data_IF_912583395171
#
_entry.id   IF_912583395171
#
_cell.length_a   1.000
_cell.length_b   1.000
_cell.length_c   1.000
_cell.angle_alpha   90.00
_cell.angle_beta   90.00
_cell.angle_gamma   90.00
#
_symmetry.space_group_name_H-M   'P 1'
#
loop_
_entity.id
_entity.type
_entity.pdbx_description
1 polymer ?
#
# COMPACT_ATOMS: atom_id res chain seq x y z
N UNK A 1 -11.24 -7.37 5.68
CA UNK A 1 -11.00 -8.32 4.49
C UNK A 1 -11.85 -8.91 4.07
N UNK A 2 -11.82 -9.49 2.78
CA UNK A 2 -13.38 -10.33 2.42
C UNK A 2 -12.36 -11.86 1.57
N UNK A 3 -13.08 -12.58 2.10
CA UNK A 3 -12.25 -14.04 1.06
C UNK A 3 -13.30 -14.89 0.53
N UNK A 4 -13.01 -15.04 -0.52
CA UNK A 4 -13.96 -15.69 -1.73
C UNK A 4 -13.21 -16.89 -2.13
N UNK A 5 -14.26 -18.04 -2.68
CA UNK A 5 -13.42 -19.19 -3.42
C UNK A 5 -13.40 -18.76 -4.53
N UNK A 6 -13.11 -19.84 -5.73
CA UNK A 6 -12.44 -20.17 -7.01
C UNK A 6 -13.47 -19.54 -8.06
N UNK A 7 -15.15 -19.77 -6.84
CA UNK A 7 -16.31 -19.87 -7.88
C UNK A 7 -16.96 -18.31 -7.59
N UNK A 8 -16.38 -17.45 -6.74
CA UNK A 8 -16.79 -16.24 -6.44
C UNK A 8 -17.88 -16.00 -5.13
N UNK A 9 -17.77 -17.38 -4.46
CA UNK A 9 -18.41 -17.76 -2.78
C UNK A 9 -17.60 -16.69 -2.05
N UNK A 10 -18.47 -16.02 -1.03
CA UNK A 10 -18.03 -15.12 -0.04
C UNK A 10 -17.94 -16.34 0.91
N UNK A 11 -16.24 -16.65 1.33
CA UNK A 11 -16.38 -17.56 2.26
C UNK A 11 -16.04 -17.32 4.07
N UNK A 12 -15.59 -15.94 4.09
CA UNK A 12 -15.47 -14.92 5.09
C UNK A 12 -15.27 -13.31 4.86
N UNK A 13 -15.89 -12.69 6.14
CA UNK A 13 -14.98 -11.12 6.54
C UNK A 13 -14.23 -10.97 7.18
N UNK A 14 -13.53 -10.32 7.54
CA UNK A 14 -12.60 -9.66 8.65
C UNK A 14 -12.47 -8.27 8.63
N UNK A 15 -12.84 -7.61 9.75
CA UNK A 15 -12.52 -6.39 10.23
C UNK A 15 -10.90 -6.25 9.67
N UNK A 16 -10.51 -4.94 9.38
CA UNK A 16 -9.26 -4.94 9.16
C UNK A 16 -8.66 -3.61 10.22
N UNK A 17 -7.64 -4.56 11.69
CA UNK A 17 -7.59 -4.59 12.90
C UNK A 17 -6.70 -3.17 12.89
N UNK A 18 -5.91 -2.50 11.26
CA UNK A 18 -5.44 -1.76 11.09
C UNK A 18 -6.14 -0.43 11.00
N UNK A 19 -5.88 0.71 11.44
CA UNK A 19 -6.78 2.24 10.98
C UNK A 19 -5.79 3.03 10.36
N UNK A 20 -4.57 2.18 9.90
CA UNK A 20 -4.33 2.89 9.01
C UNK A 20 -3.68 3.25 7.77
N UNK A 21 -3.89 2.45 7.15
CA UNK A 21 -4.71 2.38 5.20
C UNK A 21 -5.83 1.29 5.31
N UNK A 22 -6.86 1.39 4.07
CA UNK A 22 -7.73 0.61 3.95
C UNK A 22 -7.43 -0.15 2.39
N UNK A 23 -6.96 -1.69 3.08
CA UNK A 23 -6.75 -2.47 2.02
C UNK A 23 -7.66 -2.41 0.60
N UNK A 24 -7.31 -2.14 -0.17
CA UNK A 24 -8.29 -2.51 -1.38
C UNK A 24 -7.47 -3.35 -2.81
N UNK A 25 -6.02 -3.47 -2.70
CA UNK A 25 -5.47 -4.63 -3.23
C UNK A 25 -4.13 -5.29 -2.95
N UNK A 26 -4.02 -6.55 -2.87
CA UNK A 26 -3.46 -7.57 -2.40
C UNK A 26 -2.92 -8.22 -2.74
N UNK A 27 -1.58 -8.48 -3.10
CA UNK A 27 -0.34 -9.84 -3.72
C UNK A 27 -0.13 -10.64 -2.39
N UNK A 28 0.43 -12.06 -3.07
CA UNK A 28 0.75 -13.27 -2.03
C UNK A 28 2.04 -12.66 -2.41
N UNK A 29 2.59 -12.94 -1.23
CA UNK A 29 4.11 -12.20 -1.08
C UNK A 29 4.85 -13.35 -0.23
N UNK A 30 4.57 -14.60 -0.54
CA UNK A 30 5.13 -16.04 0.00
C UNK A 30 5.05 -16.15 1.82
N UNK A 31 5.22 -17.12 1.93
CA UNK A 31 5.46 -17.91 3.25
C UNK A 31 4.01 -17.50 4.09
N UNK A 32 3.26 -17.46 3.43
CA UNK A 32 1.61 -17.29 4.11
C UNK A 32 1.54 -15.97 4.66
N UNK A 33 2.00 -15.08 3.84
CA UNK A 33 1.37 -13.22 3.65
C UNK A 33 1.33 -12.88 2.66
N UNK A 34 0.80 -11.83 2.68
CA UNK A 34 0.11 -11.09 1.54
C UNK A 34 0.68 -9.81 1.51
N UNK A 35 0.93 -9.16 0.46
CA UNK A 35 1.11 -7.48 0.81
C UNK A 35 0.15 -6.78 -0.18
N UNK A 36 -0.32 -6.04 0.75
CA UNK A 36 -1.56 -5.00 0.56
C UNK A 36 -0.99 -3.61 0.28
N UNK A 37 -1.72 -3.22 -1.07
CA UNK A 37 -1.82 -1.59 -1.08
C UNK A 37 -2.79 -1.21 -0.64
N UNK A 38 -3.36 0.51 -0.03
CA UNK A 38 -4.29 0.92 0.14
C UNK A 38 -4.21 2.45 0.31
N UNK A 39 -5.34 2.91 0.71
CA UNK A 39 -5.63 4.56 0.97
C UNK A 39 -6.54 4.36 2.05
N UNK A 40 -6.32 5.71 2.99
CA UNK A 40 -7.15 6.29 3.96
C UNK A 40 -7.75 7.81 3.89
N UNK A 41 -8.43 7.94 3.76
CA UNK A 41 -9.27 9.19 4.01
C UNK A 41 -9.15 9.88 5.97
N UNK A 42 -8.32 10.74 5.85
CA UNK A 42 -7.95 11.50 6.98
C UNK A 42 -8.78 13.01 6.75
N UNK A 43 -8.35 13.86 7.86
CA UNK A 43 -8.62 14.86 8.16
C UNK A 43 -7.23 15.79 8.83
N UNK A 44 -6.77 17.14 8.06
CA UNK A 44 -5.38 18.03 9.01
C UNK A 44 -5.97 18.46 10.16
N UNK A 45 -5.19 19.06 10.54
CA UNK A 45 -5.40 20.13 12.00
C UNK A 45 -6.14 21.05 11.77
N UNK A 46 -6.33 21.45 10.04
CA UNK A 46 -6.72 22.55 9.69
C UNK A 46 -8.39 22.38 9.15
N UNK A 47 -8.64 20.64 8.99
CA UNK A 47 -10.22 19.84 8.93
C UNK A 47 -9.98 19.94 7.37
N UNK A 48 -8.46 19.80 6.30
CA UNK A 48 -8.84 19.88 4.98
C UNK A 48 -8.48 18.06 4.73
N UNK A 49 -8.57 17.86 3.61
CA UNK A 49 -9.05 16.12 2.86
C UNK A 49 -7.75 16.34 3.38
N UNK A 50 -6.98 14.92 3.60
CA UNK A 50 -5.79 14.34 3.27
C UNK A 50 -5.75 12.85 2.90
N UNK A 51 -5.34 12.21 2.34
CA UNK A 51 -5.24 11.04 1.42
C UNK A 51 -3.60 10.20 2.12
N UNK A 52 -3.61 9.34 3.16
CA UNK A 52 -2.49 8.66 3.79
C UNK A 52 -2.38 7.55 3.00
N UNK A 53 -1.86 7.06 2.12
CA UNK A 53 -1.34 5.62 0.76
C UNK A 53 -0.47 5.18 1.93
N UNK A 54 -0.46 3.65 1.21
CA UNK A 54 0.67 2.83 2.21
C UNK A 54 0.37 1.65 1.75
N UNK A 55 1.23 0.38 2.09
CA UNK A 55 1.59 -0.80 2.13
C UNK A 55 1.20 -1.74 3.53
N UNK A 56 0.49 -2.74 3.40
CA UNK A 56 0.54 -3.32 5.09
C UNK A 56 1.13 -4.82 4.38
N UNK A 57 1.85 -5.79 5.06
CA UNK A 57 2.09 -7.31 5.25
C UNK A 57 1.52 -7.42 5.72
N UNK A 58 0.27 -8.57 5.53
CA UNK A 58 -0.62 -9.17 6.37
C UNK A 58 0.01 -10.78 6.48
N UNK A 59 -0.68 -11.49 7.53
CA UNK A 59 -0.72 -13.12 7.71
C UNK A 59 -2.15 -13.45 7.09
N UNK A 60 -1.62 -14.06 6.48
CA UNK A 60 -2.96 -15.39 5.96
C UNK A 60 -3.94 -15.99 6.60
N UNK A 61 -3.48 -16.45 7.41
CA UNK A 61 -3.52 -17.10 8.53
C UNK A 61 -5.18 -16.76 9.55
N UNK A 62 -4.71 -15.38 9.92
CA UNK A 62 -5.47 -14.36 10.56
C UNK A 62 -6.00 -13.14 10.28
N UNK A 63 -5.38 -12.45 9.26
CA UNK A 63 -5.88 -11.51 8.35
C UNK A 63 -5.27 -10.24 9.07
N UNK A 64 -4.05 -10.38 9.86
CA UNK A 64 -3.41 -9.16 10.89
C UNK A 64 -2.27 -8.93 10.25
N UNK A 65 -2.16 -7.53 10.42
CA UNK A 65 -1.24 -6.66 9.75
C UNK A 65 0.34 -7.08 10.24
N UNK A 66 1.37 -7.68 10.37
CA UNK A 66 2.63 -7.72 10.50
C UNK A 66 3.35 -6.29 10.74
N UNK A 67 3.69 -5.69 9.12
CA UNK A 67 4.27 -4.67 8.88
C UNK A 67 3.37 -3.58 8.10
N UNK A 68 3.45 -2.31 8.22
CA UNK A 68 3.30 -1.38 7.78
C UNK A 68 3.78 0.08 7.62
N UNK A 69 4.04 0.32 6.26
CA UNK A 69 4.59 1.91 5.77
C UNK A 69 3.67 2.52 4.78
N UNK A 70 3.78 3.92 5.41
CA UNK A 70 3.30 5.09 5.10
C UNK A 70 3.88 5.26 3.28
N UNK A 71 2.50 5.55 2.54
CA UNK A 71 3.49 5.74 1.05
C UNK A 71 3.05 7.38 1.03
N UNK A 72 3.85 8.32 0.92
CA UNK A 72 3.28 9.46 0.89
C UNK A 72 4.01 10.15 -0.29
N UNK A 73 2.87 9.30 -1.33
CA UNK A 73 3.50 9.97 -2.84
C UNK A 73 2.37 9.98 -3.49
N UNK A 74 2.22 11.35 -4.02
CA UNK A 74 0.78 11.86 -4.45
C UNK A 74 0.76 11.46 -6.66
N UNK A 75 0.01 12.03 -6.97
CA UNK A 75 -0.28 12.20 -8.41
C UNK A 75 0.02 13.68 -8.36
N UNK A 76 -0.06 14.27 -9.29
CA UNK A 76 -0.36 15.98 -9.89
C UNK A 76 -1.48 16.13 -9.59
N UNK A 77 -2.82 15.37 -9.48
CA UNK A 77 -4.43 15.82 -8.91
C UNK A 77 -4.20 15.66 -7.80
N UNK A 78 -2.89 15.31 -6.59
CA UNK A 78 -3.26 15.31 -5.75
C UNK A 78 -4.02 13.67 -4.58
N UNK A 79 -3.59 13.10 -5.42
CA UNK A 79 -4.13 11.58 -5.26
C UNK A 79 -3.13 10.93 -4.54
N UNK A 80 -3.26 10.15 -3.32
CA UNK A 80 -2.43 8.98 -3.10
C UNK A 80 -2.16 8.19 -4.32
N UNK A 81 -0.97 7.61 -4.37
CA UNK A 81 -0.42 6.77 -5.87
C UNK A 81 -0.76 5.16 -5.22
N UNK A 82 -1.28 5.05 -4.35
CA UNK A 82 -1.55 3.75 -3.59
C UNK A 82 -3.22 3.75 -3.73
N UNK A 83 -3.85 4.78 -4.27
CA UNK A 83 -5.14 4.72 -4.41
C UNK A 83 -5.89 3.73 -5.66
N UNK A 84 -4.63 3.67 -6.71
CA UNK A 84 -5.08 2.70 -7.80
C UNK A 84 -4.73 0.94 -7.72
N UNK A 85 -4.95 0.47 -8.45
CA UNK A 85 -3.98 -0.79 -8.27
C UNK A 85 -2.44 -0.97 -8.50
N UNK A 86 -2.15 -1.75 -7.74
CA UNK A 86 -0.42 -1.74 -7.62
C UNK A 86 -0.45 -2.67 -7.71
N UNK A 87 0.93 -3.11 -8.23
CA UNK A 87 1.34 -4.45 -9.25
C UNK A 87 3.43 -4.08 -7.88
N UNK A 88 3.10 -5.07 -7.42
CA UNK A 88 4.39 -5.50 -7.03
C UNK A 88 5.74 -6.24 -7.36
N UNK A 89 6.53 -5.99 -7.22
CA UNK A 89 7.71 -6.74 -7.53
C UNK A 89 8.68 -6.54 -6.69
N UNK A 90 9.34 -8.05 -6.07
CA UNK A 90 11.02 -8.03 -5.79
C UNK A 90 11.47 -7.75 -6.71
N UNK A 91 12.94 -6.86 -6.45
CA UNK A 91 14.08 -6.83 -7.42
C UNK A 91 15.05 -6.41 -5.86
N UNK A 92 15.66 -7.57 -5.81
CA UNK A 92 17.01 -7.84 -5.35
C UNK A 92 16.12 -7.43 -3.45
N UNK A 93 16.71 -6.84 -2.80
CA UNK A 93 16.61 -6.38 -1.64
C UNK A 93 15.70 -4.87 -1.47
N UNK A 94 15.07 -4.11 -2.64
CA UNK A 94 13.73 -3.70 -2.93
C UNK A 94 12.84 -4.11 -3.26
N UNK A 95 11.49 -3.48 -3.29
CA UNK A 95 10.64 -3.87 -3.56
C UNK A 95 10.25 -2.73 -4.56
N UNK A 96 9.72 -2.88 -5.98
CA UNK A 96 9.71 -1.92 -6.81
C UNK A 96 7.95 -2.16 -7.01
N UNK A 97 7.06 -0.81 -7.34
CA UNK A 97 5.87 -0.69 -6.96
C UNK A 97 5.48 -0.04 -8.53
N UNK A 98 4.95 -0.53 -9.23
CA UNK A 98 3.89 -0.12 -10.69
C UNK A 98 2.64 0.29 -10.43
N UNK A 99 2.37 1.29 -10.95
CA UNK A 99 0.81 1.59 -10.69
C UNK A 99 0.00 2.11 -12.11
N UNK A 100 -0.78 1.32 -12.93
CA UNK A 100 -1.85 2.01 -14.03
C UNK A 100 -1.96 3.36 -13.94
N UNK A 101 -1.25 4.13 -14.57
CA UNK A 101 -1.97 5.62 -15.00
C UNK A 101 -3.20 5.93 -15.28
N UNK A 102 -4.10 6.05 -14.16
CA UNK A 102 -5.06 6.83 -14.29
C UNK A 102 -5.76 7.83 -13.18
N UNK A 103 -5.36 8.91 -13.73
CA UNK A 103 -6.08 10.27 -14.21
C UNK A 103 -4.72 11.14 -14.99
N UNK A 104 -4.89 11.60 -16.17
CA UNK A 104 -4.06 12.11 -17.07
C UNK A 104 -2.63 12.65 -16.86
N UNK A 105 -1.60 12.08 -17.80
CA UNK A 105 -0.26 12.47 -17.61
C UNK A 105 0.84 11.43 -17.84
N UNK A 106 1.21 11.44 -18.86
CA UNK A 106 2.15 10.62 -19.32
C UNK A 106 3.17 9.23 -18.58
N UNK A 107 3.02 7.87 -19.45
CA UNK A 107 3.67 6.87 -18.69
C UNK A 107 5.63 7.39 -18.36
N UNK A 108 5.72 7.30 -17.41
CA UNK A 108 7.15 7.42 -16.85
C UNK A 108 6.59 6.20 -15.43
N UNK A 109 7.96 4.87 -15.68
CA UNK A 109 7.91 4.10 -15.01
C UNK A 109 9.21 4.56 -13.74
N UNK A 110 8.18 4.83 -12.76
CA UNK A 110 8.85 5.76 -11.70
C UNK A 110 8.96 4.02 -10.98
N UNK A 111 10.43 3.86 -10.99
CA UNK A 111 11.01 3.05 -10.26
C UNK A 111 11.21 3.93 -8.45
N UNK A 112 10.27 3.39 -7.66
CA UNK A 112 10.84 3.71 -6.62
C UNK A 112 10.90 2.82 -5.74
N UNK A 113 12.08 2.65 -4.87
CA UNK A 113 12.55 1.69 -4.05
C UNK A 113 12.55 1.71 -2.63
N UNK A 114 11.37 1.10 -2.25
CA UNK A 114 11.42 1.00 -0.80
C UNK A 114 12.26 0.28 -0.60
N UNK A 115 13.84 0.62 0.08
CA UNK A 115 14.60 -0.09 0.81
C UNK A 115 14.41 -0.23 2.07
N UNK A 116 14.43 -1.41 2.46
CA UNK A 116 14.12 -1.80 4.03
C UNK A 116 15.40 -1.00 5.12
N UNK A 117 14.60 -0.36 6.15
CA UNK A 117 15.55 0.66 6.75
C UNK A 117 16.57 -0.10 7.43
N UNK A 118 17.49 -0.10 8.03
CA UNK A 118 18.63 0.08 8.39
C UNK A 118 18.30 0.59 9.98
N UNK A 119 18.32 -0.58 10.83
CA UNK A 119 17.75 0.01 12.23
C UNK A 119 19.28 0.82 12.78
N UNK A 120 19.28 2.57 12.28
CA UNK A 120 20.15 3.26 13.17
C UNK A 120 19.68 5.00 12.76
N UNK A 121 18.77 5.13 13.73
CA UNK A 121 19.26 6.26 13.90
C UNK A 121 19.09 8.24 13.16
N UNK A 122 18.38 7.92 11.90
CA UNK A 122 17.79 9.22 10.96
C UNK A 122 17.11 9.25 10.20
N UNK A 123 16.52 10.37 10.79
CA UNK A 123 15.27 11.02 10.10
C UNK A 123 15.39 10.88 8.59
N UNK A 124 14.52 10.55 7.67
CA UNK A 124 14.71 10.41 6.44
C UNK A 124 14.09 11.50 5.46
N UNK A 125 15.14 12.71 4.84
CA UNK A 125 14.95 13.69 3.81
C UNK A 125 14.27 13.48 2.84
N UNK A 126 13.09 13.30 2.29
CA UNK A 126 12.41 13.35 0.82
C UNK A 126 12.81 14.38 0.08
N UNK A 127 13.30 14.45 -1.00
CA UNK A 127 13.79 15.03 -1.89
C UNK A 127 12.77 15.15 -2.67
N UNK A 128 11.83 15.85 -3.21
CA UNK A 128 11.13 16.44 -4.24
C UNK A 128 11.33 15.88 -5.33
#
# INVERSE_FOLDING_TARGET
>A
MFTWNDQGRLLGTQANPSHFIDYQDCEHAGAGHQLCSGVTGLKTADGQPFELGGLALTDLSDGRAVHEVPVQKFSTAGHSMTRNPVALESDGDVLRLFWPFSISEELRTCDHIAQPDPIEGRVPRFQA
#
